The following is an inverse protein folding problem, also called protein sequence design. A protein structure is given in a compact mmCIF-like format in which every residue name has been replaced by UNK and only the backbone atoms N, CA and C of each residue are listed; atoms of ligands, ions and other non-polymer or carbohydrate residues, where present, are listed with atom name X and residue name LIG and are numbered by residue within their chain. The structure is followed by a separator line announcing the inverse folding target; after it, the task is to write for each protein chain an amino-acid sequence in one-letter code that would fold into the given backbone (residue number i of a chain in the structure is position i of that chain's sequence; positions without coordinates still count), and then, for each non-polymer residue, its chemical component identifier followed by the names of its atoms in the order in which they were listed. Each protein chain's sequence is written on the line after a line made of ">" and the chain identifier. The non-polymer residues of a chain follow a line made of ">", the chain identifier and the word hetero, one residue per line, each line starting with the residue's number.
data_IF_079109686863
#
_entry.id   IF_079109686863
#
_cell.length_a   1.000
_cell.length_b   1.000
_cell.length_c   1.000
_cell.angle_alpha   90.00
_cell.angle_beta   90.00
_cell.angle_gamma   90.00
#
_symmetry.space_group_name_H-M   'P 1'
#
loop_
_entity.id
_entity.type
_entity.pdbx_description
1 polymer ?
#
# COMPACT_ATOMS: atom_id res chain seq x y z
N UNK A 1 3.86 66.50 -32.75
CA UNK A 1 4.23 65.13 -32.41
C UNK A 1 4.60 64.33 -31.20
N UNK A 2 5.62 65.30 -30.79
CA UNK A 2 6.13 64.73 -29.48
C UNK A 2 5.32 65.51 -28.35
N UNK A 3 4.48 66.15 -28.54
CA UNK A 3 3.51 66.60 -27.40
C UNK A 3 2.35 66.16 -27.39
N UNK A 4 2.04 65.08 -28.18
CA UNK A 4 0.78 63.73 -28.29
C UNK A 4 0.69 63.52 -26.95
N UNK A 5 -0.44 63.57 -26.78
CA UNK A 5 -1.17 62.60 -25.26
C UNK A 5 -1.68 61.54 -25.61
N UNK A 6 -1.44 60.76 -26.88
CA UNK A 6 -2.02 59.48 -27.25
C UNK A 6 -1.19 58.89 -26.88
N UNK A 7 -1.21 58.15 -25.99
CA UNK A 7 -0.52 56.57 -25.39
C UNK A 7 -1.05 55.33 -25.77
N UNK A 8 -1.41 55.28 -27.09
CA UNK A 8 -2.64 53.63 -26.86
C UNK A 8 -2.93 52.99 -26.12
N UNK A 9 -4.08 52.16 -26.67
CA UNK A 9 -5.30 51.85 -25.79
C UNK A 9 -4.86 50.18 -25.20
N UNK A 10 -3.92 49.47 -26.15
CA UNK A 10 -3.60 47.76 -25.80
C UNK A 10 -2.22 48.48 -26.57
N UNK A 11 -1.71 46.68 -26.74
CA UNK A 11 -0.11 46.51 -26.57
C UNK A 11 0.28 46.89 -27.81
N UNK A 12 -0.65 46.20 -28.86
CA UNK A 12 0.03 46.58 -30.52
C UNK A 12 -0.18 47.71 -31.06
N UNK A 13 -0.84 48.62 -30.21
CA UNK A 13 -1.36 49.72 -30.89
C UNK A 13 0.33 51.00 -30.25
N UNK A 14 0.57 50.62 -28.71
CA UNK A 14 1.66 51.37 -27.90
C UNK A 14 3.29 50.46 -29.08
N UNK A 15 3.17 49.24 -29.66
CA UNK A 15 4.14 49.30 -29.80
C UNK A 15 4.44 49.48 -31.36
N UNK A 16 2.89 50.06 -31.62
CA UNK A 16 3.49 51.07 -33.21
C UNK A 16 3.43 52.06 -33.08
N UNK A 17 3.07 53.17 -31.65
CA UNK A 17 3.31 54.28 -31.45
C UNK A 17 5.06 54.41 -30.79
N UNK A 18 5.62 53.34 -30.42
CA UNK A 18 6.76 53.18 -30.04
C UNK A 18 8.07 53.05 -31.21
N UNK A 19 7.64 52.15 -31.98
CA UNK A 19 8.16 52.12 -33.43
C UNK A 19 7.62 53.85 -34.27
N UNK A 20 6.73 54.12 -34.39
CA UNK A 20 6.94 55.80 -34.98
C UNK A 20 7.83 56.80 -34.37
N UNK A 21 7.54 56.72 -32.74
CA UNK A 21 8.62 57.22 -31.99
C UNK A 21 9.73 57.20 -32.26
N UNK A 22 10.19 56.26 -32.62
CA UNK A 22 11.68 55.50 -32.80
C UNK A 22 12.48 56.41 -34.01
N UNK A 23 11.31 56.41 -35.39
CA UNK A 23 11.32 56.80 -36.26
C UNK A 23 12.34 58.20 -36.15
N UNK A 24 11.24 59.26 -35.45
CA UNK A 24 11.05 60.26 -35.06
C UNK A 24 12.75 60.54 -34.42
N UNK A 25 13.03 60.09 -33.36
CA UNK A 25 14.17 60.24 -32.55
C UNK A 25 15.16 59.82 -33.93
N UNK A 26 15.21 58.90 -33.88
CA UNK A 26 16.35 58.80 -35.66
C UNK A 26 16.80 59.83 -36.34
N UNK A 27 15.02 60.63 -36.99
CA UNK A 27 15.50 61.87 -37.12
C UNK A 27 15.85 63.16 -36.57
N UNK A 28 15.69 62.91 -35.29
CA UNK A 28 16.56 64.27 -34.45
C UNK A 28 17.44 64.02 -34.27
N UNK A 29 17.85 62.78 -34.25
CA UNK A 29 20.10 62.27 -33.77
C UNK A 29 20.33 63.09 -35.37
N UNK A 30 20.06 62.87 -36.64
CA UNK A 30 20.42 62.93 -37.42
C UNK A 30 20.15 64.58 -37.93
N UNK A 31 19.45 65.44 -37.38
CA UNK A 31 19.63 67.06 -37.28
C UNK A 31 20.16 67.49 -36.16
N UNK A 32 20.23 66.74 -35.24
CA UNK A 32 20.95 67.18 -33.79
C UNK A 32 22.95 67.22 -34.30
N UNK A 33 23.54 66.33 -35.35
CA UNK A 33 24.58 66.00 -35.55
C UNK A 33 24.71 66.92 -36.59
N UNK A 34 23.80 67.71 -37.39
CA UNK A 34 23.70 68.88 -38.42
C UNK A 34 23.80 69.83 -37.79
N UNK A 35 23.09 70.24 -36.80
CA UNK A 35 22.78 71.42 -35.98
C UNK A 35 24.31 71.69 -35.58
N UNK A 36 24.65 71.19 -34.76
CA UNK A 36 26.20 70.83 -34.02
C UNK A 36 27.48 71.08 -35.36
N UNK A 37 27.05 71.00 -36.37
CA UNK A 37 28.12 71.17 -37.44
C UNK A 37 28.15 72.69 -38.01
N UNK A 38 26.91 72.54 -38.05
CA UNK A 38 26.51 74.21 -38.64
C UNK A 38 27.03 74.84 -37.35
N UNK A 39 26.62 74.96 -36.00
CA UNK A 39 26.93 75.92 -34.83
C UNK A 39 28.33 75.57 -34.53
N UNK A 40 29.16 75.17 -34.60
CA UNK A 40 30.45 74.87 -34.81
C UNK A 40 30.94 75.79 -36.04
N UNK A 41 30.68 75.86 -37.34
CA UNK A 41 31.20 76.61 -38.55
C UNK A 41 30.96 77.98 -38.30
N UNK A 42 29.39 78.16 -37.43
CA UNK A 42 28.98 80.09 -37.35
C UNK A 42 30.11 80.19 -36.21
N UNK A 43 30.48 79.32 -34.95
CA UNK A 43 31.14 79.89 -34.01
C UNK A 43 32.47 80.32 -34.38
N UNK A 44 32.99 80.14 -35.52
CA UNK A 44 34.39 80.21 -35.79
C UNK A 44 34.54 81.56 -36.98
N UNK A 45 33.32 82.03 -36.82
CA UNK A 45 32.88 83.92 -37.83
C UNK A 45 32.84 84.79 -36.28
N UNK A 46 32.77 84.22 -34.78
CA UNK A 46 32.88 85.48 -33.73
C UNK A 46 34.23 85.32 -33.38
N UNK A 47 35.51 85.02 -34.04
CA UNK A 47 37.16 85.14 -33.31
C UNK A 47 37.52 85.38 -34.06
N UNK A 48 37.03 85.51 -35.45
CA UNK A 48 37.90 86.15 -36.52
C UNK A 48 38.35 87.67 -36.37
N UNK A 49 40.03 87.87 -36.37
CA UNK A 49 40.69 89.11 -36.59
C UNK A 49 40.36 89.96 -37.72
N UNK A 50 39.64 90.60 -38.02
CA UNK A 50 39.54 91.79 -39.22
C UNK A 50 37.90 91.99 -39.34
N UNK A 51 37.95 91.57 -40.80
CA UNK A 51 36.29 91.35 -41.18
C UNK A 51 35.58 90.79 -40.58
N UNK A 52 34.42 91.63 -40.26
CA UNK A 52 33.30 90.87 -39.14
C UNK A 52 32.07 91.11 -40.25
N UNK A 53 31.33 90.12 -40.72
CA UNK A 53 29.94 90.50 -41.80
C UNK A 53 28.93 90.55 -40.35
N UNK A 54 28.88 90.09 -39.24
CA UNK A 54 28.38 90.96 -38.41
C UNK A 54 28.62 90.58 -36.59
N UNK A 55 28.01 91.19 -35.94
CA UNK A 55 28.42 91.19 -34.34
C UNK A 55 28.47 90.04 -33.99
N UNK A 56 29.88 89.65 -33.67
CA UNK A 56 29.73 88.12 -33.06
C UNK A 56 28.83 87.75 -31.95
N UNK A 57 28.47 88.79 -31.10
CA UNK A 57 27.43 88.38 -30.19
C UNK A 57 25.75 87.55 -30.57
N UNK A 58 25.72 88.59 -31.71
CA UNK A 58 24.23 88.23 -32.89
C UNK A 58 24.82 86.42 -32.95
N UNK A 59 25.69 85.69 -33.18
CA UNK A 59 26.14 84.85 -33.89
C UNK A 59 26.08 83.78 -32.21
N UNK A 60 26.74 84.11 -31.85
CA UNK A 60 26.72 83.32 -30.42
C UNK A 60 25.28 83.44 -29.56
N UNK A 61 24.18 84.58 -29.37
CA UNK A 61 22.89 84.39 -29.20
C UNK A 61 22.11 83.57 -30.30
N UNK A 62 22.21 83.45 -31.46
CA UNK A 62 21.70 82.62 -32.70
C UNK A 62 22.15 81.28 -32.04
N UNK A 63 23.46 81.23 -32.05
CA UNK A 63 24.13 79.61 -31.84
C UNK A 63 23.68 79.06 -30.44
N UNK A 64 23.61 80.06 -29.62
CA UNK A 64 22.69 79.34 -27.78
C UNK A 64 21.49 79.14 -28.16
N UNK A 65 20.54 80.19 -28.94
CA UNK A 65 19.00 79.88 -29.02
C UNK A 65 19.04 78.74 -29.54
N UNK A 66 19.67 78.62 -30.82
CA UNK A 66 19.26 76.70 -31.67
C UNK A 66 19.73 75.92 -30.51
N UNK A 67 21.21 75.53 -29.80
CA UNK A 67 21.10 74.72 -28.82
C UNK A 67 20.14 73.90 -28.00
N UNK A 68 19.55 75.71 -27.10
CA UNK A 68 18.43 75.12 -26.41
C UNK A 68 17.27 75.12 -27.15
N UNK A 69 16.80 75.30 -28.07
CA UNK A 69 16.14 74.39 -29.01
C UNK A 69 15.88 72.85 -28.79
N UNK A 70 17.31 72.62 -29.27
CA UNK A 70 17.93 71.58 -29.74
C UNK A 70 17.51 70.63 -28.17
N UNK A 71 17.81 71.12 -27.16
CA UNK A 71 17.76 70.70 -25.93
C UNK A 71 16.46 70.38 -25.39
N UNK A 72 15.35 70.89 -25.86
CA UNK A 72 14.19 71.07 -25.60
C UNK A 72 13.38 69.82 -26.11
N UNK A 73 13.92 69.69 -27.61
CA UNK A 73 13.27 69.14 -28.35
C UNK A 73 13.63 67.64 -27.61
N UNK A 74 14.90 67.51 -27.31
CA UNK A 74 15.51 65.70 -27.01
C UNK A 74 14.33 65.58 -25.74
N UNK A 75 14.32 66.74 -25.27
CA UNK A 75 14.19 66.37 -23.57
C UNK A 75 12.46 66.12 -23.93
N UNK A 76 11.88 66.86 -24.92
CA UNK A 76 10.16 66.29 -25.16
C UNK A 76 10.97 65.11 -25.90
N UNK A 77 11.33 64.32 -26.87
CA UNK A 77 11.48 63.34 -26.99
C UNK A 77 11.92 62.46 -25.89
N UNK A 78 12.89 62.13 -24.85
CA UNK A 78 12.78 61.65 -24.23
C UNK A 78 11.76 61.49 -23.18
N UNK A 79 10.82 62.65 -22.90
CA UNK A 79 9.78 62.54 -21.92
C UNK A 79 8.78 61.47 -22.66
N UNK A 80 8.29 61.80 -23.99
CA UNK A 80 7.39 61.21 -24.93
C UNK A 80 7.64 59.42 -24.66
N UNK A 81 9.10 59.25 -24.84
CA UNK A 81 9.20 57.60 -24.83
C UNK A 81 8.59 57.22 -23.97
N UNK A 82 9.43 57.73 -22.47
CA UNK A 82 9.00 57.49 -21.25
C UNK A 82 7.80 57.17 -21.07
N UNK A 83 6.85 58.30 -21.69
CA UNK A 83 5.57 57.85 -21.23
C UNK A 83 4.86 56.63 -22.38
N UNK A 84 5.69 56.37 -23.09
CA UNK A 84 5.42 55.01 -24.46
C UNK A 84 5.34 54.21 -23.62
N UNK A 85 6.99 54.13 -23.06
CA UNK A 85 7.48 52.54 -22.44
C UNK A 85 6.48 51.94 -21.61
N UNK A 86 6.20 53.34 -20.39
CA UNK A 86 5.27 53.06 -18.80
C UNK A 86 3.72 52.66 -19.85
N UNK A 87 3.24 53.14 -20.83
CA UNK A 87 2.39 52.75 -21.28
C UNK A 87 2.28 51.17 -22.05
N UNK A 88 3.74 50.77 -22.37
CA UNK A 88 3.78 49.29 -22.89
C UNK A 88 4.02 48.51 -21.83
N UNK A 89 4.11 48.84 -20.57
CA UNK A 89 4.61 47.76 -19.36
C UNK A 89 3.08 47.65 -19.14
N UNK A 90 2.49 48.96 -19.17
CA UNK A 90 0.78 48.57 -18.25
C UNK A 90 -0.07 47.57 -18.92
N UNK A 91 0.18 48.01 -20.84
CA UNK A 91 -0.63 46.97 -21.71
C UNK A 91 -0.01 45.19 -21.62
N UNK A 92 1.02 45.32 -21.25
CA UNK A 92 2.02 44.03 -21.18
C UNK A 92 1.26 43.17 -19.85
N UNK A 93 1.47 44.11 -18.65
CA UNK A 93 0.80 43.61 -17.64
C UNK A 93 -0.52 43.22 -17.84
N UNK A 94 -1.30 43.99 -18.02
CA UNK A 94 -2.84 43.60 -18.30
C UNK A 94 -3.58 42.02 -19.60
N UNK A 95 -1.96 42.23 -20.61
CA UNK A 95 -2.11 41.52 -21.12
C UNK A 95 -1.46 40.24 -20.22
N UNK A 96 -0.44 39.91 -19.64
CA UNK A 96 -0.32 38.64 -18.51
C UNK A 96 -1.08 38.33 -17.81
N UNK A 97 -2.31 39.09 -17.11
CA UNK A 97 -3.63 38.64 -16.23
C UNK A 97 -4.57 38.15 -17.37
N UNK A 98 -4.42 38.54 -17.93
CA UNK A 98 -5.44 38.02 -19.06
C UNK A 98 -5.46 36.87 -19.80
N UNK A 99 -4.08 36.31 -19.78
CA UNK A 99 -3.63 34.92 -20.67
C UNK A 99 -3.79 33.90 -18.50
N UNK A 100 -3.31 34.90 -17.69
CA UNK A 100 -3.27 34.22 -16.51
C UNK A 100 -4.87 33.87 -16.45
N UNK A 101 -5.74 34.86 -16.55
CA UNK A 101 -7.17 34.40 -16.03
C UNK A 101 -7.87 33.33 -16.79
N UNK A 102 -7.47 33.20 -18.13
CA UNK A 102 -8.13 32.33 -19.53
C UNK A 102 -7.66 30.72 -18.93
N UNK A 103 -6.50 31.10 -18.26
CA UNK A 103 -5.51 29.92 -18.23
C UNK A 103 -6.48 29.51 -16.57
N UNK A 104 -7.00 29.91 -15.85
CA UNK A 104 -7.34 29.38 -14.48
C UNK A 104 -8.32 29.55 -14.71
N UNK A 105 -9.25 29.66 -15.82
CA UNK A 105 -10.69 29.45 -15.93
C UNK A 105 -10.61 27.67 -16.62
N UNK A 106 -9.90 27.68 -17.64
CA UNK A 106 -9.32 26.34 -18.46
C UNK A 106 -9.32 25.17 -17.40
N UNK A 107 -8.35 25.50 -16.28
CA UNK A 107 -8.46 24.79 -15.30
C UNK A 107 -9.14 24.18 -14.48
N UNK A 108 -9.76 25.59 -13.89
CA UNK A 108 -11.55 25.30 -13.21
C UNK A 108 -12.29 24.45 -13.90
N UNK A 109 -12.37 24.58 -15.64
CA UNK A 109 -13.22 23.70 -15.58
C UNK A 109 -12.88 22.21 -15.98
N UNK A 110 -11.55 22.20 -16.08
CA UNK A 110 -11.31 20.80 -16.55
C UNK A 110 -11.25 19.79 -14.82
N UNK A 111 -10.84 20.52 -13.55
CA UNK A 111 -11.16 19.97 -12.54
C UNK A 111 -12.86 19.73 -12.39
N UNK A 112 -13.43 20.47 -12.88
CA UNK A 112 -14.50 20.43 -12.39
C UNK A 112 -15.75 19.48 -13.12
N UNK A 113 -14.93 18.69 -14.07
CA UNK A 113 -15.39 17.65 -14.88
C UNK A 113 -15.04 16.56 -14.83
N UNK A 114 -14.11 16.29 -14.10
CA UNK A 114 -12.77 15.17 -13.38
C UNK A 114 -13.79 14.45 -12.59
N UNK A 115 -14.32 12.98 -12.97
CA UNK A 115 -14.09 11.90 -11.66
C UNK A 115 -13.38 11.74 -11.40
N UNK A 116 -13.10 11.08 -10.52
CA UNK A 116 -12.13 10.27 -9.15
C UNK A 116 -11.80 9.04 -9.44
N UNK A 117 -12.36 8.25 -10.69
CA UNK A 117 -12.07 7.02 -11.51
C UNK A 117 -13.27 5.69 -10.88
N UNK A 118 -12.83 4.53 -11.01
CA UNK A 118 -14.06 3.35 -11.37
C UNK A 118 -13.67 2.12 -10.44
N UNK A 119 -12.09 2.27 -10.31
CA UNK A 119 -11.52 1.05 -10.08
C UNK A 119 -10.29 1.39 -9.51
N UNK A 120 -9.23 0.63 -8.86
CA UNK A 120 -7.69 1.00 -8.31
C UNK A 120 -6.92 1.58 -8.98
N UNK A 121 -6.44 1.10 -10.57
CA UNK A 121 -6.08 1.05 -11.91
C UNK A 121 -6.14 2.31 -12.13
N UNK A 122 -7.38 2.70 -12.66
CA UNK A 122 -7.66 4.18 -13.01
C UNK A 122 -7.37 5.25 -11.85
N UNK A 123 -7.97 4.81 -10.52
CA UNK A 123 -7.20 6.38 -9.90
C UNK A 123 -6.35 6.62 -9.16
N UNK A 124 -5.51 5.35 -9.32
CA UNK A 124 -3.59 5.71 -9.67
C UNK A 124 -3.22 6.55 -10.15
N UNK A 125 -3.81 6.05 -11.88
CA UNK A 125 -3.62 6.54 -12.79
C UNK A 125 -3.84 8.20 -13.02
N UNK A 126 -5.13 8.18 -12.55
CA UNK A 126 -5.80 9.98 -12.01
C UNK A 126 -5.09 10.43 -11.20
N UNK A 127 -4.48 9.70 -9.84
CA UNK A 127 -3.51 10.58 -9.20
C UNK A 127 -2.28 11.04 -9.79
N UNK A 128 -1.55 9.86 -10.13
CA UNK A 128 -0.38 10.61 -11.15
C UNK A 128 -0.71 11.68 -12.18
N UNK A 129 -1.95 11.46 -12.85
CA UNK A 129 -2.07 12.89 -13.76
C UNK A 129 -2.70 13.92 -12.87
N UNK A 130 -3.22 14.24 -11.53
CA UNK A 130 -3.13 15.24 -10.69
C UNK A 130 -1.80 16.06 -10.48
N UNK A 131 -0.71 14.84 -9.69
CA UNK A 131 0.00 15.28 -9.32
C UNK A 131 1.17 15.87 -10.51
N UNK A 132 0.96 15.96 -11.92
CA UNK A 132 1.86 16.81 -12.71
C UNK A 132 0.92 18.05 -12.77
N UNK A 133 -0.29 18.32 -12.91
CA UNK A 133 -0.85 19.32 -12.80
C UNK A 133 -0.74 20.13 -11.39
N UNK A 134 -0.40 19.74 -10.57
CA UNK A 134 0.21 19.93 -9.31
C UNK A 134 1.70 21.02 -9.79
N UNK A 135 2.26 20.29 -10.09
CA UNK A 135 3.46 20.53 -11.02
C UNK A 135 3.40 22.31 -11.54
N UNK A 136 2.60 21.62 -12.85
CA UNK A 136 1.85 23.01 -13.84
C UNK A 136 1.14 24.40 -12.88
N UNK A 137 0.57 23.86 -12.38
CA UNK A 137 0.22 24.76 -10.76
C UNK A 137 1.31 26.02 -10.24
N UNK A 138 2.36 24.92 -9.71
CA UNK A 138 3.64 25.21 -9.12
C UNK A 138 4.02 26.73 -9.72
N UNK A 139 4.52 26.26 -10.89
CA UNK A 139 5.53 26.68 -12.63
C UNK A 139 4.40 28.12 -12.55
N UNK A 140 2.85 28.20 -12.75
CA UNK A 140 2.15 29.18 -13.05
C UNK A 140 2.14 30.32 -12.12
N UNK A 141 2.10 29.52 -10.40
CA UNK A 141 2.18 30.43 -9.24
C UNK A 141 3.09 31.20 -9.50
N UNK A 142 4.21 31.17 -9.77
CA UNK A 142 5.88 31.42 -9.46
C UNK A 142 5.52 32.96 -10.55
N UNK A 143 4.95 32.44 -11.73
CA UNK A 143 4.43 33.40 -12.94
C UNK A 143 3.63 34.60 -12.57
N UNK A 144 2.86 34.43 -12.26
CA UNK A 144 1.67 34.98 -11.62
C UNK A 144 1.78 36.11 -10.24
N UNK A 145 3.05 35.40 -9.40
CA UNK A 145 3.49 36.41 -8.57
C UNK A 145 4.62 37.26 -9.23
N UNK A 146 5.59 37.10 -10.42
CA UNK A 146 6.37 37.95 -10.78
C UNK A 146 5.36 39.05 -11.47
N UNK A 147 4.18 38.78 -12.46
CA UNK A 147 3.15 39.73 -13.17
C UNK A 147 2.51 40.80 -12.19
N UNK A 148 2.08 40.04 -10.69
CA UNK A 148 1.66 40.85 -9.89
C UNK A 148 2.79 41.61 -9.14
N UNK A 149 4.08 41.43 -9.26
CA UNK A 149 5.03 42.28 -9.07
C UNK A 149 5.47 43.46 -9.90
N UNK A 150 5.12 43.24 -11.08
CA UNK A 150 5.28 44.40 -12.27
C UNK A 150 4.33 45.38 -12.28
N UNK A 151 2.60 45.08 -11.71
CA UNK A 151 1.60 45.49 -11.31
C UNK A 151 2.27 46.61 -10.01
N UNK A 152 2.77 46.03 -9.04
CA UNK A 152 3.02 46.89 -8.29
C UNK A 152 3.96 47.81 -8.65
N UNK A 153 4.97 47.59 -9.34
CA UNK A 153 5.82 48.63 -9.64
C UNK A 153 5.07 49.57 -10.75
N UNK A 154 3.84 48.95 -11.54
CA UNK A 154 3.13 50.40 -11.99
C UNK A 154 2.35 51.70 -11.22
N UNK A 155 2.00 50.68 -10.39
CA UNK A 155 0.97 51.55 -9.16
C UNK A 155 2.22 52.59 -8.09
N UNK A 156 3.19 52.29 -8.25
CA UNK A 156 4.36 52.75 -7.38
C UNK A 156 4.21 53.78 -8.11
N UNK A 157 4.99 53.73 -9.36
CA UNK A 157 4.86 54.90 -10.69
C UNK A 157 3.63 56.31 -10.76
N UNK A 158 2.84 55.72 -10.39
CA UNK A 158 1.09 56.72 -10.40
C UNK A 158 1.17 57.51 -11.62
N UNK A 159 1.92 56.75 -12.93
CA UNK A 159 1.41 57.21 -14.57
C UNK A 159 0.02 57.50 -14.83
N UNK A 160 -0.44 55.92 -14.05
CA UNK A 160 -1.92 55.77 -14.58
C UNK A 160 -3.01 55.58 -13.39
N UNK A 161 -3.79 55.18 -14.22
CA UNK A 161 -5.34 54.95 -13.12
C UNK A 161 -5.02 53.60 -12.39
N UNK A 162 -4.50 53.98 -11.17
CA UNK A 162 -4.35 52.99 -10.16
C UNK A 162 -6.00 51.71 -10.33
N UNK A 163 -6.85 52.39 -9.89
CA UNK A 163 -8.13 51.66 -9.90
C UNK A 163 -8.15 50.13 -10.94
N UNK A 164 -8.15 50.42 -11.59
CA UNK A 164 -8.00 49.02 -13.19
C UNK A 164 -6.92 48.13 -12.71
N UNK A 165 -6.13 48.38 -12.49
CA UNK A 165 -5.05 47.44 -12.02
C UNK A 165 -4.98 46.98 -10.60
N UNK A 166 -5.40 47.88 -9.50
CA UNK A 166 -5.62 46.92 -8.25
C UNK A 166 -7.13 46.21 -8.76
N UNK A 167 -7.54 46.30 -9.16
CA UNK A 167 -9.43 45.53 -9.72
C UNK A 167 -9.21 44.13 -10.18
N UNK A 168 -8.46 44.62 -11.53
CA UNK A 168 -7.49 43.02 -11.93
C UNK A 168 -6.69 42.44 -11.66
N UNK A 169 -5.50 42.64 -10.56
CA UNK A 169 -5.01 41.95 -9.39
C UNK A 169 -5.98 41.40 -8.89
N UNK A 170 -7.16 41.74 -7.77
CA UNK A 170 -7.53 41.51 -7.11
C UNK A 170 -8.76 40.12 -7.35
N UNK A 171 -9.03 40.42 -8.80
CA UNK A 171 -9.62 39.09 -9.54
C UNK A 171 -8.88 38.63 -9.77
N UNK A 172 -7.91 38.30 -10.24
CA UNK A 172 -6.91 37.11 -10.79
C UNK A 172 -6.90 36.72 -9.25
N UNK A 173 -6.06 36.90 -8.40
CA UNK A 173 -5.61 36.62 -7.07
C UNK A 173 -7.46 35.59 -6.55
N UNK A 174 -8.42 36.16 -6.75
CA UNK A 174 -9.45 35.40 -5.95
C UNK A 174 -9.71 34.25 -6.99
N UNK A 175 -9.57 34.30 -8.11
CA UNK A 175 -9.79 33.23 -8.90
C UNK A 175 -8.46 32.04 -9.00
N UNK A 176 -7.73 32.48 -8.58
CA UNK A 176 -6.18 31.86 -8.22
C UNK A 176 -6.88 31.10 -6.63
N UNK A 177 -7.47 31.65 -5.88
CA UNK A 177 -7.31 30.88 -4.69
C UNK A 177 -8.57 30.22 -4.86
N UNK A 178 -9.60 30.41 -5.31
CA UNK A 178 -10.68 29.28 -6.46
C UNK A 178 -10.42 27.86 -6.75
N UNK A 179 -9.07 28.35 -7.36
CA UNK A 179 -8.37 27.11 -7.82
C UNK A 179 -7.57 26.61 -7.15
N UNK A 180 -7.22 26.84 -6.15
CA UNK A 180 -6.21 26.23 -5.05
C UNK A 180 -7.13 25.12 -4.37
N UNK A 181 -8.41 25.83 -3.78
CA UNK A 181 -9.32 25.76 -3.07
C UNK A 181 -10.23 24.19 -4.13
N UNK A 182 -10.58 24.16 -5.44
CA UNK A 182 -10.71 23.18 -5.86
C UNK A 182 -9.97 22.16 -6.52
N UNK A 183 -8.51 22.25 -6.38
CA UNK A 183 -7.53 21.41 -6.77
C UNK A 183 -7.71 20.55 -5.23
N UNK A 184 -7.55 21.42 -4.21
CA UNK A 184 -7.54 20.52 -2.81
C UNK A 184 -8.37 19.52 -2.75
N UNK A 185 -9.78 19.86 -3.07
CA UNK A 185 -10.72 19.14 -3.23
C UNK A 185 -11.13 18.12 -3.65
N UNK A 186 -10.38 18.32 -5.09
CA UNK A 186 -10.21 17.31 -6.11
C UNK A 186 -8.94 15.85 -5.48
N UNK A 187 -8.11 16.35 -5.24
CA UNK A 187 -6.96 15.73 -4.41
C UNK A 187 -7.85 14.87 -3.30
N UNK A 188 -8.42 15.29 -2.33
CA UNK A 188 -9.18 14.50 -1.21
C UNK A 188 -10.08 13.65 -1.76
N UNK A 189 -10.57 14.24 -2.69
CA UNK A 189 -11.43 12.82 -3.37
C UNK A 189 -11.07 12.47 -4.16
N UNK A 190 -9.93 11.88 -4.77
CA UNK A 190 -9.07 10.94 -4.99
C UNK A 190 -8.59 10.31 -4.08
N UNK A 191 -8.04 10.98 -3.11
CA UNK A 191 -7.49 10.12 -2.12
C UNK A 191 -8.42 9.17 -1.20
N UNK A 192 -9.49 10.13 -0.90
CA UNK A 192 -10.66 9.04 -0.51
C UNK A 192 -10.83 7.96 -1.66
N UNK A 193 -11.01 7.95 -2.91
CA UNK A 193 -11.11 7.30 -3.93
C UNK A 193 -10.49 6.08 -3.53
N UNK A 194 -8.97 6.46 -3.51
CA UNK A 194 -7.59 5.61 -3.59
C UNK A 194 -7.90 4.59 -2.49
N UNK A 195 -7.73 5.40 -1.21
CA UNK A 195 -8.30 4.32 0.03
C UNK A 195 -9.11 3.24 -0.13
N UNK A 196 -10.79 3.77 -0.40
CA UNK A 196 -11.92 2.92 -1.24
C UNK A 196 -11.26 2.04 -2.14
N UNK A 197 -10.81 2.19 -3.04
CA UNK A 197 -10.35 0.64 -3.59
C UNK A 197 -9.26 -0.16 -3.45
N UNK A 198 -8.41 0.57 -2.77
CA UNK A 198 -7.29 -0.44 -2.41
C UNK A 198 -7.62 -1.09 -1.05
N UNK A 199 -8.71 -0.59 -0.29
CA UNK A 199 -9.57 -1.62 0.65
C UNK A 199 -10.17 -2.60 0.03
N UNK A 200 -11.11 -2.34 -0.76
CA UNK A 200 -12.13 -3.43 -1.74
C UNK A 200 -11.07 -4.53 -1.92
N UNK A 201 -9.83 -3.44 -2.84
CA UNK A 201 -8.83 -5.15 -3.78
C UNK A 201 -8.80 -6.16 -2.72
N UNK A 202 -7.97 -5.40 -1.04
CA UNK A 202 -7.47 -6.09 -0.19
C UNK A 202 -8.02 -7.26 0.48
N UNK A 203 -9.74 -6.62 0.40
CA UNK A 203 -10.71 -7.25 0.98
C UNK A 203 -11.23 -8.63 -0.22
N UNK A 204 -11.46 -8.63 -1.22
CA UNK A 204 -11.66 -9.22 -2.39
C UNK A 204 -10.47 -10.29 -2.31
N UNK A 205 -9.45 -10.22 -2.29
CA UNK A 205 -7.68 -10.77 -2.11
C UNK A 205 -8.29 -11.80 -0.54
N UNK A 206 -8.79 -11.40 0.09
CA UNK A 206 -8.53 -12.24 1.43
C UNK A 206 -9.93 -12.98 1.06
N UNK A 207 -11.25 -12.40 0.93
CA UNK A 207 -12.35 -13.63 0.41
C UNK A 207 -11.73 -14.44 -0.24
N UNK A 208 -10.91 -14.14 -1.88
CA UNK A 208 -10.62 -15.61 -2.33
C UNK A 208 -9.59 -16.43 -1.20
N UNK A 209 -8.82 -15.87 -0.61
CA UNK A 209 -7.95 -16.58 0.01
C UNK A 209 -8.43 -17.64 0.66
N UNK A 210 -9.39 -17.28 1.49
CA UNK A 210 -10.11 -17.98 2.60
C UNK A 210 -11.53 -18.83 1.85
N UNK A 211 -11.64 -18.87 0.31
CA UNK A 211 -12.65 -19.56 -0.04
C UNK A 211 -12.14 -20.87 -0.42
N UNK A 212 -10.20 -20.60 -1.17
CA UNK A 212 -9.49 -21.70 -1.21
C UNK A 212 -8.85 -22.10 -0.09
N UNK A 213 -8.82 -21.76 1.42
CA UNK A 213 -8.08 -22.54 2.25
C UNK A 213 -9.57 -22.96 2.72
N UNK A 214 -10.78 -22.24 2.69
CA UNK A 214 -12.04 -23.19 3.15
C UNK A 214 -11.92 -24.94 2.46
N UNK A 215 -11.94 -24.61 1.02
CA UNK A 215 -11.95 -26.00 0.25
C UNK A 215 -11.12 -26.99 0.96
N UNK A 216 -10.01 -26.17 1.52
CA UNK A 216 -8.33 -27.19 1.78
C UNK A 216 -8.91 -28.07 3.16
N UNK A 217 -9.61 -27.05 4.44
CA UNK A 217 -9.76 -27.30 5.56
C UNK A 217 -10.87 -28.27 5.47
N UNK A 218 -12.00 -27.97 4.50
CA UNK A 218 -13.28 -28.89 4.15
C UNK A 218 -12.98 -30.31 3.84
N UNK A 219 -11.88 -30.93 3.35
CA UNK A 219 -11.49 -32.10 2.92
C UNK A 219 -11.75 -33.10 3.39
N UNK A 220 -12.36 -34.11 3.15
CA UNK A 220 -12.92 -35.90 3.82
C UNK A 220 -11.20 -36.31 3.46
N UNK A 221 -10.47 -36.11 3.40
CA UNK A 221 -9.03 -37.06 2.88
C UNK A 221 -8.36 -36.79 3.82
N UNK A 222 -8.45 -38.00 5.15
CA UNK A 222 -7.57 -38.20 6.28
C UNK A 222 -6.67 -39.38 5.75
N UNK A 223 -6.19 -39.76 5.50
CA UNK A 223 -5.52 -40.99 4.87
C UNK A 223 -5.82 -42.06 4.92
N UNK A 224 -4.94 -43.11 4.68
CA UNK A 224 -5.33 -44.70 4.78
C UNK A 224 -4.28 -45.17 5.42
N UNK A 225 -2.78 -45.04 5.93
CA UNK A 225 -2.23 -45.34 6.70
C UNK A 225 -1.47 -44.46 7.54
N UNK A 226 -0.60 -44.84 8.56
CA UNK A 226 0.04 -43.88 9.77
C UNK A 226 0.56 -43.06 8.38
N UNK A 227 1.32 -43.22 7.95
CA UNK A 227 2.18 -42.62 7.08
C UNK A 227 1.89 -41.41 6.26
N UNK A 228 0.47 -41.52 5.65
CA UNK A 228 -0.23 -40.88 4.72
C UNK A 228 -0.72 -39.23 5.66
N UNK A 229 -1.30 -40.48 6.74
CA UNK A 229 -2.36 -39.60 7.74
C UNK A 229 -1.41 -38.59 8.83
N UNK A 230 -0.25 -38.77 8.71
CA UNK A 230 0.60 -38.26 9.22
C UNK A 230 1.30 -36.86 8.62
N UNK A 231 1.45 -37.23 7.12
CA UNK A 231 2.01 -35.99 5.96
C UNK A 231 0.76 -35.20 6.04
N UNK A 232 -0.66 -35.67 5.83
CA UNK A 232 -1.92 -34.81 5.81
C UNK A 232 -1.48 -33.74 7.11
N UNK A 233 -1.60 -34.57 8.27
CA UNK A 233 -1.43 -33.96 9.72
C UNK A 233 0.03 -32.42 9.39
N UNK A 234 0.33 -32.69 8.96
CA UNK A 234 1.68 -31.84 8.93
C UNK A 234 1.39 -30.81 7.85
N UNK A 235 1.00 -31.29 6.76
CA UNK A 235 0.14 -29.99 5.87
C UNK A 235 -0.60 -29.25 6.55
N UNK A 236 -1.62 -29.70 6.99
CA UNK A 236 -3.09 -29.07 7.56
C UNK A 236 -2.14 -28.25 8.72
N UNK A 237 -1.14 -28.37 9.30
CA UNK A 237 -1.04 -27.79 10.84
C UNK A 237 -0.21 -26.31 9.83
N UNK A 238 0.51 -26.50 8.59
CA UNK A 238 1.22 -25.58 7.79
C UNK A 238 -0.41 -24.18 7.87
N UNK A 239 -1.43 -25.22 7.55
CA UNK A 239 -2.53 -24.35 6.64
C UNK A 239 -2.87 -23.52 8.27
N UNK A 240 -3.18 -24.44 9.31
CA UNK A 240 -3.65 -23.33 10.54
C UNK A 240 -3.36 -22.61 10.84
N UNK A 241 -1.68 -22.26 10.83
CA UNK A 241 -0.83 -21.64 11.13
C UNK A 241 -1.05 -20.37 9.80
N UNK A 242 -1.34 -20.44 8.63
CA UNK A 242 -1.57 -19.32 8.00
C UNK A 242 -2.73 -18.95 8.37
N UNK A 243 -3.60 -19.52 8.68
CA UNK A 243 -5.03 -18.90 8.94
C UNK A 243 -5.15 -18.18 10.21
N UNK A 244 -3.52 -18.38 11.48
CA UNK A 244 -3.93 -17.54 12.22
C UNK A 244 -3.22 -16.16 11.99
N UNK A 245 -2.23 -16.49 11.22
CA UNK A 245 -1.63 -15.04 10.39
C UNK A 245 -2.53 -14.02 9.93
N UNK A 246 -3.76 -14.92 9.35
CA UNK A 246 -4.63 -13.70 8.68
C UNK A 246 -5.58 -13.34 9.82
N UNK A 247 -5.81 -13.81 10.88
CA UNK A 247 -6.58 -13.18 12.03
C UNK A 247 -6.45 -11.52 12.08
N UNK A 248 -5.19 -11.42 12.55
CA UNK A 248 -5.00 -9.46 12.59
C UNK A 248 -5.42 -8.78 11.71
N UNK A 249 -5.63 -9.19 10.15
CA UNK A 249 -5.60 -8.86 8.96
C UNK A 249 -7.78 -8.28 9.15
N UNK A 250 -8.48 -10.24 9.70
CA UNK A 250 -9.66 -9.45 9.62
C UNK A 250 -10.14 -9.08 10.69
N UNK A 251 -9.61 -8.72 12.25
CA UNK A 251 -10.23 -8.23 12.79
C UNK A 251 -9.83 -6.55 13.08
N UNK A 252 -8.80 -6.11 12.02
CA UNK A 252 -8.65 -5.07 11.87
C UNK A 252 -9.50 -4.37 10.14
N UNK A 253 -10.25 -5.09 10.06
CA UNK A 253 -11.10 -4.81 8.82
C UNK A 253 -11.76 -3.61 9.29
N UNK A 254 -12.94 -3.71 10.46
CA UNK A 254 -13.97 -2.49 10.71
C UNK A 254 -13.01 -0.92 11.25
N UNK A 255 -11.98 -1.54 11.65
CA UNK A 255 -11.09 -0.60 11.58
C UNK A 255 -10.62 0.30 10.33
N UNK A 256 -10.35 -0.36 9.44
CA UNK A 256 -9.83 0.14 8.61
C UNK A 256 -11.11 0.94 7.50
N UNK A 257 -12.25 0.12 7.59
CA UNK A 257 -13.10 0.65 7.29
C UNK A 257 -13.69 1.82 7.50
N UNK A 258 -14.15 2.04 8.65
CA UNK A 258 -13.79 3.41 9.80
C UNK A 258 -13.36 4.31 9.19
N UNK A 259 -12.12 4.54 8.84
CA UNK A 259 -10.78 5.62 8.19
C UNK A 259 -11.31 5.82 6.72
N UNK A 260 -12.26 5.00 5.90
CA UNK A 260 -12.89 5.71 4.46
C UNK A 260 -13.56 6.42 4.74
N UNK A 261 -13.59 7.85 3.75
CA UNK A 261 -14.44 8.65 4.09
C UNK A 261 -16.21 8.30 3.81
N UNK A 262 -16.79 9.77 4.45
CA UNK A 262 -18.29 8.89 5.21
C UNK A 262 -18.87 8.17 3.93
N UNK A 263 -18.92 9.18 2.71
CA UNK A 263 -19.69 8.12 1.31
C UNK A 263 -19.82 6.40 1.25
N UNK A 264 -18.37 6.36 1.26
CA UNK A 264 -17.67 4.91 1.43
C UNK A 264 -17.86 4.04 1.93
N UNK A 265 -17.74 4.44 3.69
CA UNK A 265 -18.19 3.89 4.83
C UNK A 265 -19.49 3.62 4.65
N UNK A 266 -20.39 4.41 4.37
CA UNK A 266 -21.90 4.26 4.92
C UNK A 266 -22.44 3.41 3.64
N UNK A 267 -21.67 2.61 2.17
CA UNK A 267 -22.01 1.95 1.43
C UNK A 267 -22.43 0.45 2.52
N UNK A 268 -23.53 0.24 1.76
CA UNK A 268 -24.03 -1.25 2.33
C UNK A 268 -23.34 -2.46 1.86
N UNK A 269 -22.88 -2.44 0.31
CA UNK A 269 -22.03 -3.96 0.27
C UNK A 269 -20.83 -3.42 0.27
N UNK A 270 -19.83 -2.68 0.84
CA UNK A 270 -18.88 -2.68 1.63
C UNK A 270 -18.88 -3.29 3.20
N UNK A 271 -19.82 -2.87 3.77
CA UNK A 271 -20.58 -3.27 4.89
C UNK A 271 -20.69 -4.75 5.08
N UNK A 272 -21.73 -5.38 3.82
CA UNK A 272 -21.87 -6.38 3.87
C UNK A 272 -20.46 -7.39 3.64
N UNK A 273 -19.34 -7.27 3.07
CA UNK A 273 -18.54 -7.41 2.37
C UNK A 273 -17.38 -7.70 4.02
N UNK A 274 -17.63 -7.06 4.60
CA UNK A 274 -16.38 -7.21 5.97
C UNK A 274 -17.43 -8.12 6.91
N UNK A 275 -18.69 -8.23 6.80
CA UNK A 275 -19.35 -8.92 7.96
C UNK A 275 -19.38 -10.47 6.64
N UNK A 276 -19.04 -10.71 5.32
CA UNK A 276 -19.28 -11.99 5.06
C UNK A 276 -17.48 -12.71 5.41
N UNK A 277 -16.71 -11.26 5.17
CA UNK A 277 -15.24 -12.15 5.34
C UNK A 277 -14.94 -12.13 6.88
N UNK A 278 -15.34 -11.77 7.75
CA UNK A 278 -15.42 -11.79 9.06
C UNK A 278 -16.25 -13.27 9.45
N UNK A 279 -17.46 -13.89 8.90
CA UNK A 279 -17.80 -14.62 8.83
C UNK A 279 -17.06 -15.81 8.16
N UNK A 280 -17.08 -16.19 7.08
CA UNK A 280 -16.42 -17.15 6.15
C UNK A 280 -14.77 -17.17 6.97
N UNK A 281 -14.11 -15.93 7.72
CA UNK A 281 -12.79 -16.54 8.87
C UNK A 281 -13.50 -17.24 9.86
N UNK A 282 -14.61 -16.93 10.28
CA UNK A 282 -14.76 -17.86 11.60
C UNK A 282 -14.78 -19.28 11.36
N UNK A 283 -15.78 -19.28 10.00
CA UNK A 283 -15.92 -20.89 9.38
C UNK A 283 -15.00 -21.63 9.01
N UNK A 284 -14.12 -20.89 8.25
CA UNK A 284 -12.65 -21.64 8.04
C UNK A 284 -12.25 -22.06 9.37
N UNK A 285 -11.53 -21.10 10.31
CA UNK A 285 -10.91 -21.47 11.78
C UNK A 285 -11.61 -22.57 12.33
N UNK A 286 -13.22 -22.49 12.21
CA UNK A 286 -13.76 -24.22 13.26
C UNK A 286 -13.96 -25.13 12.45
N UNK A 287 -13.74 -25.16 11.25
CA UNK A 287 -13.81 -26.53 9.94
C UNK A 287 -11.92 -26.95 10.37
N UNK A 288 -11.26 -25.92 10.34
CA UNK A 288 -9.29 -26.40 10.04
C UNK A 288 -9.06 -26.90 11.49
N UNK A 289 -9.75 -26.49 13.17
CA UNK A 289 -9.90 -27.36 14.20
C UNK A 289 -10.06 -29.00 14.13
N UNK A 290 -11.74 -28.55 13.61
CA UNK A 290 -12.37 -29.86 13.14
C UNK A 290 -11.69 -30.70 12.80
N UNK A 291 -10.94 -30.55 11.57
CA UNK A 291 -10.10 -31.47 10.82
C UNK A 291 -9.18 -31.88 11.48
N UNK A 292 -8.53 -31.09 12.12
CA UNK A 292 -7.19 -31.37 12.92
C UNK A 292 -7.40 -32.67 13.96
N UNK A 293 -8.54 -32.39 14.56
CA UNK A 293 -8.88 -33.00 15.32
C UNK A 293 -9.07 -34.56 14.48
N UNK A 294 -9.56 -34.58 13.22
CA UNK A 294 -10.32 -35.59 12.56
C UNK A 294 -8.60 -36.77 11.84
N UNK A 295 -7.97 -35.82 11.80
CA UNK A 295 -6.62 -35.86 11.25
C UNK A 295 -5.97 -36.80 12.31
N UNK A 296 -5.85 -36.12 13.77
CA UNK A 296 -5.27 -36.80 14.67
C UNK A 296 -6.26 -38.32 15.21
N UNK A 297 -7.69 -38.35 14.96
CA UNK A 297 -7.93 -39.59 14.96
C UNK A 297 -8.04 -40.77 14.83
N UNK A 298 -7.64 -40.38 12.94
CA UNK A 298 -7.36 -41.14 12.02
C UNK A 298 -6.07 -41.88 12.36
N UNK A 299 -5.15 -41.23 12.71
CA UNK A 299 -3.37 -41.47 13.03
C UNK A 299 -3.66 -42.52 14.24
N UNK A 300 -4.49 -42.34 15.23
CA UNK A 300 -4.69 -42.79 16.76
C UNK A 300 -5.35 -44.25 16.09
N UNK A 301 -6.02 -44.47 14.70
CA UNK A 301 -7.06 -45.88 14.70
C UNK A 301 -6.02 -46.52 14.07
N UNK A 302 -4.48 -45.53 13.42
CA UNK A 302 -3.53 -46.73 12.74
C UNK A 302 -2.88 -47.19 13.44
N UNK A 303 -2.62 -46.08 14.90
CA UNK A 303 -1.19 -46.87 15.49
C UNK A 303 -1.89 -47.48 16.32
N UNK A 304 -3.58 -47.83 16.88
CA UNK A 304 -4.04 -48.46 17.67
C UNK A 304 -4.07 -49.82 17.16
N UNK A 305 -4.46 -50.12 15.44
CA UNK A 305 -4.28 -51.50 14.73
C UNK A 305 -3.15 -52.24 14.79
N UNK A 306 -1.50 -51.31 14.49
CA UNK A 306 -0.38 -51.56 14.44
C UNK A 306 0.27 -52.26 15.86
N UNK A 307 -0.30 -51.91 16.70
CA UNK A 307 -0.11 -52.16 18.19
C UNK A 307 -1.02 -53.17 18.63
N UNK A 308 -2.00 -53.70 18.65
CA UNK A 308 -2.77 -54.56 18.60
C UNK A 308 -2.13 -55.62 17.72
N UNK A 309 -2.12 -55.61 16.45
CA UNK A 309 -1.16 -56.44 15.77
C UNK A 309 0.03 -57.16 16.54
N UNK A 310 0.68 -56.33 16.59
CA UNK A 310 2.01 -56.72 17.25
C UNK A 310 1.73 -57.43 18.95
N UNK A 311 0.70 -56.59 19.09
CA UNK A 311 0.58 -57.61 20.52
C UNK A 311 -0.07 -58.99 20.08
N UNK A 312 -1.23 -59.21 19.50
CA UNK A 312 -1.68 -60.58 19.13
C UNK A 312 -0.51 -61.15 18.69
N UNK A 313 0.65 -61.08 17.72
CA UNK A 313 1.38 -62.34 17.01
C UNK A 313 2.48 -62.46 18.47
N UNK A 314 2.81 -61.53 19.41
CA UNK A 314 3.16 -62.19 20.84
C UNK A 314 2.13 -62.32 21.44
N UNK A 315 1.00 -62.93 21.51
CA UNK A 315 0.15 -63.70 22.46
C UNK A 315 0.19 -64.56 21.08
N UNK A 316 0.13 -65.22 20.32
CA UNK A 316 0.19 -66.26 19.25
C UNK A 316 0.79 -67.45 19.85
N UNK A 317 2.46 -66.53 19.58
CA UNK A 317 3.31 -67.20 20.03
C UNK A 317 3.53 -68.21 21.51
N UNK A 318 3.39 -67.07 22.80
CA UNK A 318 3.32 -67.11 23.65
C UNK A 318 1.88 -68.28 24.15
N UNK A 319 0.83 -68.13 23.74
CA UNK A 319 -0.32 -69.43 23.81
C UNK A 319 0.35 -70.79 23.33
N UNK A 320 0.86 -70.42 22.27
CA UNK A 320 1.01 -72.16 21.51
C UNK A 320 2.35 -72.76 22.16
N UNK A 321 3.35 -71.83 22.55
CA UNK A 321 4.52 -71.86 23.63
C UNK A 321 3.70 -72.69 25.46
N UNK A 322 2.73 -72.08 25.60
CA UNK A 322 2.46 -72.24 26.74
C UNK A 322 1.52 -73.31 26.78
N UNK A 323 0.51 -73.91 25.75
CA UNK A 323 0.11 -74.82 25.43
C UNK A 323 0.50 -76.23 24.90
N UNK A 324 1.66 -76.01 24.08
CA UNK A 324 2.72 -77.19 24.12
C UNK A 324 3.48 -77.70 25.32
N UNK A 325 4.10 -76.53 25.85
CA UNK A 325 4.73 -76.81 27.42
C UNK A 325 4.69 -77.91 28.15
N UNK A 326 5.58 -79.03 28.17
CA UNK A 326 5.25 -80.01 29.35
C UNK A 326 5.84 -79.66 30.63
N UNK A 327 5.56 -79.96 31.40
CA UNK A 327 6.44 -79.61 32.78
C UNK A 327 7.58 -80.63 33.27
N UNK A 328 9.04 -80.36 33.62
CA UNK A 328 9.92 -81.65 33.48
C UNK A 328 9.44 -82.32 35.03
N UNK A 329 10.05 -83.47 35.34
CA UNK A 329 10.45 -83.81 36.38
C UNK A 329 11.53 -83.41 37.10
N UNK A 330 12.80 -83.55 36.44
CA UNK A 330 13.99 -83.67 36.77
C UNK A 330 14.56 -82.00 37.09
N UNK A 331 15.25 -81.95 38.09
CA UNK A 331 15.25 -80.51 39.12
C UNK A 331 15.90 -79.80 38.10
N UNK A 332 17.14 -80.08 36.90
CA UNK A 332 17.87 -79.29 36.32
C UNK A 332 17.18 -78.67 35.35
N UNK A 333 16.47 -79.64 34.90
CA UNK A 333 15.26 -79.21 33.66
C UNK A 333 14.41 -78.28 33.91
N UNK A 334 14.04 -78.20 35.44
CA UNK A 334 12.76 -77.15 36.13
C UNK A 334 13.53 -76.06 36.27
N UNK A 335 14.99 -75.67 37.01
CA UNK A 335 15.61 -74.79 36.88
C UNK A 335 15.70 -73.78 35.85
N UNK A 336 16.26 -74.78 33.89
CA UNK A 336 16.12 -74.18 32.84
C UNK A 336 14.85 -73.35 32.75
N UNK A 337 13.28 -74.15 33.30
CA UNK A 337 12.46 -73.97 32.97
C UNK A 337 11.94 -72.78 33.62
N UNK A 338 12.11 -72.62 34.79
CA UNK A 338 12.06 -71.60 35.72
C UNK A 338 12.37 -70.15 35.41
N UNK A 339 13.85 -70.32 34.71
CA UNK A 339 14.82 -68.97 34.33
C UNK A 339 13.91 -68.40 32.94
N UNK A 340 13.12 -69.30 31.85
CA UNK A 340 12.44 -68.91 31.39
C UNK A 340 11.39 -68.35 31.64
N UNK A 341 10.58 -68.27 32.52
CA UNK A 341 9.45 -67.69 32.64
C UNK A 341 9.74 -66.54 33.79
N UNK A 342 11.19 -66.51 33.88
CA UNK A 342 11.27 -65.02 34.27
C UNK A 342 11.52 -64.48 33.23
N UNK A 343 12.32 -64.80 32.25
CA UNK A 343 12.34 -63.81 30.78
C UNK A 343 10.80 -63.69 30.20
N UNK A 344 9.66 -64.90 30.57
CA UNK A 344 8.35 -63.94 30.22
C UNK A 344 7.96 -63.40 30.96
N UNK A 345 7.99 -63.14 32.17
CA UNK A 345 7.25 -62.19 33.04
C UNK A 345 8.02 -60.73 32.92
N UNK A 346 8.85 -60.30 32.04
CA UNK A 346 9.84 -58.97 31.37
C UNK A 346 9.18 -58.80 30.16
N UNK A 347 8.76 -60.04 29.03
CA UNK A 347 8.46 -59.69 28.16
C UNK A 347 6.43 -59.00 28.28
N UNK A 348 6.05 -60.52 29.44
CA UNK A 348 4.58 -59.93 29.48
C UNK A 348 4.34 -58.83 30.32
N UNK A 349 5.12 -57.86 31.31
CA UNK A 349 5.18 -56.85 31.61
C UNK A 349 5.37 -55.66 30.70
N UNK A 350 6.26 -55.79 29.73
CA UNK A 350 6.47 -54.53 28.23
C UNK A 350 5.35 -55.13 27.69
N UNK A 351 4.54 -56.45 27.26
CA UNK A 351 3.25 -56.49 26.28
C UNK A 351 1.91 -55.64 27.53
N UNK A 352 1.77 -55.81 28.36
CA UNK A 352 1.06 -55.53 29.48
C UNK A 352 1.08 -53.92 29.01
N UNK A 353 1.66 -53.26 29.33
CA UNK A 353 2.19 -51.47 29.25
C UNK A 353 1.79 -51.39 27.58
N UNK A 354 1.86 -51.88 26.26
CA UNK A 354 1.51 -51.89 25.10
C UNK A 354 -0.15 -51.95 25.42
N UNK A 355 -0.67 -53.20 25.82
CA UNK A 355 -2.19 -53.62 26.00
C UNK A 355 -3.26 -52.10 26.92
N UNK A 356 -2.19 -51.52 27.60
CA UNK A 356 -3.21 -50.42 28.48
C UNK A 356 -2.90 -49.36 27.54
N UNK A 357 -1.47 -48.71 27.08
CA UNK A 357 -1.91 -48.10 26.08
C UNK A 357 -2.93 -48.18 24.62
N UNK A 358 -2.92 -49.31 24.44
CA UNK A 358 -4.10 -49.88 23.37
C UNK A 358 -5.51 -48.89 23.77
N UNK A 359 -5.92 -49.81 25.18
CA UNK A 359 -6.81 -49.46 25.69
C UNK A 359 -7.62 -47.95 26.26
N UNK A 360 -6.13 -46.97 26.32
CA UNK A 360 -6.19 -45.82 26.71
C UNK A 360 -6.97 -45.38 25.18
N UNK A 361 -6.33 -45.27 24.17
CA UNK A 361 -6.48 -45.16 22.69
C UNK A 361 -7.89 -45.55 22.68
N UNK A 362 -8.35 -46.48 22.54
CA UNK A 362 -9.97 -46.87 22.15
C UNK A 362 -10.42 -46.15 23.74
N UNK A 363 -10.73 -45.59 24.13
CA UNK A 363 -11.32 -45.51 24.86
C UNK A 363 -11.49 -43.31 24.80
N UNK A 364 -9.98 -42.98 24.63
CA UNK A 364 -10.27 -41.59 24.12
C UNK A 364 -10.78 -41.61 22.25
N UNK A 365 -10.80 -42.65 21.80
CA UNK A 365 -11.68 -42.45 20.12
C UNK A 365 -13.21 -43.00 20.74
N UNK A 366 -13.56 -43.65 21.51
CA UNK A 366 -15.13 -43.62 21.97
C UNK A 366 -15.59 -42.41 22.39
N UNK A 367 -14.59 -41.83 23.47
CA UNK A 367 -15.40 -40.93 24.36
C UNK A 367 -15.67 -39.69 23.27
N UNK A 368 -14.57 -39.73 22.48
CA UNK A 368 -14.52 -38.46 21.70
C UNK A 368 -15.53 -38.80 19.78
N UNK A 369 -16.20 -39.97 20.35
CA UNK A 369 -17.51 -40.37 19.22
C UNK A 369 -17.32 -40.88 17.82
N UNK A 370 -15.45 -41.30 18.00
CA UNK A 370 -15.43 -41.47 16.49
C UNK A 370 -16.20 -42.45 15.92
N UNK A 371 -16.18 -42.56 14.65
CA UNK A 371 -17.34 -42.83 13.66
C UNK A 371 -17.19 -44.48 13.22
N UNK A 372 -15.90 -45.53 14.20
CA UNK A 372 -15.35 -46.43 14.24
C UNK A 372 -15.57 -47.32 15.69
N UNK A 373 -16.25 -46.27 16.74
CA UNK A 373 -16.04 -46.99 17.54
C UNK A 373 -16.52 -48.38 18.18
N UNK A 374 -17.37 -48.94 17.48
CA UNK A 374 -18.09 -50.28 17.73
C UNK A 374 -16.46 -51.35 17.32
N UNK A 375 -16.04 -50.74 16.05
CA UNK A 375 -14.60 -51.94 15.91
C UNK A 375 -13.66 -51.87 16.29
N UNK A 376 -13.42 -50.53 16.80
CA UNK A 376 -12.09 -50.12 17.71
C UNK A 376 -12.06 -50.99 19.15
N UNK A 377 -13.49 -50.59 19.66
CA UNK A 377 -13.99 -51.65 20.75
C UNK A 377 -14.20 -52.66 20.86
N UNK A 378 -14.42 -53.65 19.79
CA UNK A 378 -14.51 -55.13 19.67
C UNK A 378 -13.18 -55.47 19.53
N UNK A 379 -11.88 -54.84 18.99
CA UNK A 379 -10.81 -55.43 18.43
C UNK A 379 -10.00 -54.64 20.01
N UNK A 380 -10.07 -54.15 20.83
CA UNK A 380 -10.08 -54.27 22.26
C UNK A 380 -10.36 -55.21 23.02
N UNK A 381 -11.66 -55.53 23.15
CA UNK A 381 -12.21 -56.77 24.13
C UNK A 381 -11.67 -58.01 24.02
N UNK A 382 -11.33 -58.46 22.14
CA UNK A 382 -10.92 -59.14 21.99
C UNK A 382 -9.02 -59.27 22.54
N UNK A 383 -8.56 -58.36 21.99
CA UNK A 383 -7.49 -58.51 22.48
C UNK A 383 -7.40 -58.38 23.96
N UNK A 384 -7.52 -57.93 24.82
CA UNK A 384 -7.72 -58.43 26.40
C UNK A 384 -8.06 -59.99 26.83
N UNK A 385 -9.55 -60.27 25.87
CA UNK A 385 -9.73 -61.45 26.13
C UNK A 385 -8.23 -62.73 26.23
N UNK A 386 -7.74 -62.17 24.66
CA UNK A 386 -7.04 -63.21 24.43
C UNK A 386 -5.55 -62.67 25.69
N UNK A 387 -5.00 -61.90 26.16
CA UNK A 387 -4.34 -61.46 27.25
C UNK A 387 -4.45 -62.18 28.48
N UNK A 388 -5.74 -62.32 28.72
CA UNK A 388 -6.28 -62.63 30.65
C UNK A 388 -6.01 -64.29 29.65
N UNK A 389 -6.06 -64.58 28.96
CA UNK A 389 -5.51 -66.76 28.54
C UNK A 389 -4.30 -66.86 28.73
N UNK A 390 -3.60 -65.99 28.07
CA UNK A 390 -2.47 -66.04 28.45
C UNK A 390 -1.94 -66.18 29.64
N UNK A 391 -2.28 -64.71 30.64
CA UNK A 391 -1.99 -64.80 31.97
C UNK A 391 -2.75 -66.04 32.63
N UNK A 392 -3.76 -67.02 32.76
CA UNK A 392 -4.49 -67.78 33.07
C UNK A 392 -2.85 -69.22 32.64
N UNK A 393 -2.61 -69.31 31.64
CA UNK A 393 -2.17 -70.55 31.22
C UNK A 393 -0.14 -70.13 31.66
N UNK A 394 -0.16 -69.00 31.98
CA UNK A 394 0.67 -68.67 33.16
C UNK A 394 0.89 -69.20 34.10
N UNK A 395 -0.41 -68.73 34.72
CA UNK A 395 -0.48 -68.74 36.51
C UNK A 395 -0.26 -70.22 36.37
N UNK A 396 -1.41 -71.07 35.76
CA UNK A 396 -0.72 -72.50 35.52
C UNK A 396 0.30 -73.69 35.55
N UNK A 397 1.01 -72.94 34.32
CA UNK A 397 1.98 -73.89 34.68
C UNK A 397 2.87 -73.61 35.52
N UNK A 398 2.97 -72.18 36.13
CA UNK A 398 4.16 -71.87 37.40
C UNK A 398 3.28 -72.48 38.33
N UNK A 399 2.24 -72.70 38.57
CA UNK A 399 1.61 -73.38 39.65
C UNK A 399 2.28 -75.35 39.64
N UNK A 400 1.70 -75.47 38.22
CA UNK A 400 2.26 -76.99 38.27
C UNK A 400 3.69 -76.69 38.80
N UNK A 401 4.67 -75.98 38.35
CA UNK A 401 6.11 -75.95 38.28
C UNK A 401 6.58 -75.71 39.82
N UNK A 402 5.32 -75.37 40.41
CA UNK A 402 6.14 -74.82 42.02
C UNK A 402 5.79 -76.18 42.69
N UNK A 403 4.97 -76.92 42.09
CA UNK A 403 4.49 -78.00 42.90
C UNK A 403 5.14 -79.46 42.75
N UNK A 404 6.18 -79.25 41.49
CA UNK A 404 7.46 -80.26 41.23
C UNK A 404 8.14 -79.94 42.29
N UNK A 405 8.53 -78.65 41.88
CA UNK A 405 9.80 -78.26 42.69
C UNK A 405 10.03 -78.51 44.29
N UNK A 406 8.73 -78.46 44.87
CA UNK A 406 8.04 -79.27 45.94
C UNK A 406 8.06 -80.06 46.35
N UNK A 407 8.06 -81.02 45.29
CA UNK A 407 8.17 -82.89 45.17
C UNK A 407 9.83 -82.99 45.36
N UNK A 408 10.19 -82.33 44.27
CA UNK A 408 11.48 -82.92 44.13
C UNK A 408 12.82 -82.05 45.19
N UNK A 409 12.20 -81.17 45.86
CA UNK A 409 13.20 -80.32 47.11
C UNK A 409 12.79 -81.54 48.33
N UNK A 410 11.68 -82.13 48.52
CA UNK A 410 11.41 -83.16 49.38
C UNK A 410 12.11 -84.70 49.50
N UNK A 411 12.30 -84.92 48.24
CA UNK A 411 12.92 -85.26 47.59
C UNK A 411 14.86 -85.86 47.87
N UNK A 412 14.91 -84.57 47.84
CA UNK A 412 16.20 -84.50 47.94
C UNK A 412 16.63 -84.16 49.27
N UNK A 413 15.62 -83.65 50.84
CA UNK A 413 15.65 -83.67 51.79
C UNK A 413 15.48 -84.80 52.67
N UNK A 414 14.97 -86.03 52.10
CA UNK A 414 14.79 -87.30 52.38
C UNK A 414 15.93 -87.99 52.37
#
# INVERSE_FOLDING_TARGET
>A
LLVSKDLGKHLLEVEDLLQKHGLLEADISAQTERVQALNTAALKFSELEGYQPCDPQIICNRVNHVQTCLEELEELAAKRRKELEDSRQLWTFFQEMEEAEAWIREKEKILAAKTCGRDLSSVVTLTNKHKTMLGELGNRRALLHQTMKKGEKILAKKSFSSVGIQEKMREVCLRWKKLEEITGLHQQRLEDALNFFQFSAETDDLVAWLQDTYRIVSSDDFGHDDYSSQALLRKHRAVVDEVEKHRAAVLSLRKQLALLAPDHRQGVDVQIRVVEVEQLYGEVAEVAVLRTQWLQDALAVYRMFSEVHACEVWVDEKEQWLEKMEVPEELDEVEVVQHRFESLDQEMNSVMGRILDVNQVVQQLVDGGHPSSDEVRSCQDHLNSRWNRVVELVENKKSQLSSVLKIQNFLLEC
#
